data_IF_770184077741
#
_entry.id   IF_770184077741
#
_cell.length_a   1.000
_cell.length_b   1.000
_cell.length_c   1.000
_cell.angle_alpha   90.00
_cell.angle_beta   90.00
_cell.angle_gamma   90.00
#
_symmetry.space_group_name_H-M   'P 1'
#
loop_
_entity.id
_entity.type
_entity.pdbx_description
1 polymer ?
#
# COMPACT_ATOMS: atom_id res chain seq x y z
N UNK A 1 -12.46 -15.87 12.46
CA UNK A 1 -11.80 -15.30 13.30
C UNK A 1 -12.15 -13.97 13.53
N UNK A 2 -12.40 -12.99 14.25
CA UNK A 2 -13.08 -11.60 14.63
C UNK A 2 -11.66 -10.63 14.69
N UNK A 3 -11.19 -10.27 13.79
CA UNK A 3 -9.73 -8.85 14.23
C UNK A 3 -10.39 -8.17 14.22
N UNK A 4 -10.41 -7.79 16.09
CA UNK A 4 -10.44 -7.30 17.00
C UNK A 4 -9.16 -6.50 16.94
N UNK A 5 -9.40 -4.65 16.15
CA UNK A 5 -8.36 -4.05 15.92
C UNK A 5 -8.79 -2.55 17.16
N UNK A 6 -8.31 -2.59 18.05
CA UNK A 6 -8.92 -1.41 18.80
C UNK A 6 -8.29 0.02 18.32
N UNK A 7 -9.45 0.96 18.32
CA UNK A 7 -8.76 2.28 17.25
C UNK A 7 -8.72 3.11 19.29
N UNK A 8 -7.42 3.53 19.19
CA UNK A 8 -7.10 4.88 20.09
C UNK A 8 -6.82 6.39 19.46
N UNK A 9 -8.03 6.84 19.06
CA UNK A 9 -7.63 8.26 18.49
C UNK A 9 -6.97 9.28 19.16
N UNK A 10 -5.38 9.66 18.61
CA UNK A 10 -4.51 10.99 18.85
C UNK A 10 -5.46 12.35 17.76
N UNK A 11 -5.45 13.06 18.36
CA UNK A 11 -5.98 14.22 17.51
C UNK A 11 -5.09 14.94 16.09
N UNK A 12 -5.86 15.11 15.11
CA UNK A 12 -5.30 15.64 13.73
C UNK A 12 -4.66 17.06 14.49
N UNK A 13 -3.57 17.56 14.18
CA UNK A 13 -3.42 18.86 14.01
C UNK A 13 -3.80 19.18 12.96
N UNK A 14 -3.94 21.05 12.63
CA UNK A 14 -4.35 21.63 11.20
C UNK A 14 -3.43 21.95 11.04
N UNK A 15 -2.68 21.77 9.54
CA UNK A 15 -1.94 22.47 9.04
C UNK A 15 -2.06 23.93 8.28
N UNK A 16 -1.50 25.07 8.68
CA UNK A 16 -1.60 26.38 8.13
C UNK A 16 -1.29 26.38 6.74
N UNK A 17 -1.80 26.92 5.97
CA UNK A 17 -1.71 27.52 4.21
C UNK A 17 -0.54 28.06 4.02
N UNK A 18 0.45 27.34 3.53
CA UNK A 18 1.48 28.58 2.76
C UNK A 18 1.63 27.76 1.05
N UNK A 19 1.32 29.02 0.55
CA UNK A 19 1.62 29.36 -0.89
C UNK A 19 2.24 28.51 -1.65
N UNK A 20 2.50 27.49 -2.67
CA UNK A 20 3.27 26.59 -3.61
C UNK A 20 2.54 26.66 -4.81
N UNK A 21 2.45 27.76 -5.52
CA UNK A 21 1.92 27.98 -6.78
C UNK A 21 3.35 28.60 -7.37
N UNK A 22 4.16 27.84 -8.26
CA UNK A 22 4.99 27.98 -9.27
C UNK A 22 6.17 26.84 -9.59
N UNK A 23 5.99 25.59 -10.18
CA UNK A 23 6.57 25.03 -10.48
C UNK A 23 6.31 23.67 -11.82
N UNK A 24 5.23 23.96 -12.30
CA UNK A 24 4.45 22.83 -13.40
C UNK A 24 6.04 23.39 -14.60
N UNK A 25 7.21 22.80 -14.33
CA UNK A 25 7.74 22.78 -15.86
C UNK A 25 8.22 21.25 -16.24
N UNK A 26 7.17 20.50 -17.21
CA UNK A 26 8.04 19.56 -17.80
C UNK A 26 9.04 18.86 -17.47
N UNK A 27 8.71 17.49 -16.82
CA UNK A 27 9.58 16.40 -16.54
C UNK A 27 9.05 15.04 -17.63
N UNK A 28 9.19 15.36 -18.66
CA UNK A 28 9.14 13.65 -19.24
C UNK A 28 10.67 12.73 -18.87
N UNK A 29 10.08 12.03 -17.65
CA UNK A 29 10.43 11.17 -17.20
C UNK A 29 10.91 10.03 -18.62
N UNK A 30 11.78 9.69 -18.68
CA UNK A 30 12.81 9.04 -19.97
C UNK A 30 12.45 7.27 -19.61
N UNK A 31 12.35 6.51 -20.17
CA UNK A 31 11.43 5.06 -19.95
C UNK A 31 12.76 4.21 -19.41
N UNK A 32 14.80 4.80 -19.98
CA UNK A 32 15.35 4.43 -19.52
C UNK A 32 16.45 4.93 -17.83
N UNK A 33 15.12 5.67 -17.45
CA UNK A 33 15.73 5.89 -15.91
C UNK A 33 15.20 4.86 -15.15
N UNK A 34 14.30 3.62 -15.13
CA UNK A 34 13.42 2.54 -15.12
C UNK A 34 14.33 1.28 -15.29
N UNK A 35 14.88 1.42 -16.48
CA UNK A 35 15.28 -0.04 -17.15
C UNK A 35 16.65 -0.21 -16.64
N UNK A 36 17.47 0.49 -15.88
CA UNK A 36 19.08 0.61 -15.74
C UNK A 36 19.22 0.03 -14.45
N UNK A 37 18.10 -0.34 -13.71
CA UNK A 37 18.59 -1.22 -12.11
C UNK A 37 18.84 -2.43 -12.71
N UNK A 38 19.59 -3.07 -13.16
CA UNK A 38 20.18 -4.17 -13.40
C UNK A 38 21.33 -4.31 -12.33
N UNK A 39 20.67 -4.61 -11.04
CA UNK A 39 21.90 -5.38 -10.00
C UNK A 39 22.63 -6.79 -10.07
N UNK A 40 23.92 -6.72 -11.26
CA UNK A 40 24.39 -7.73 -10.85
C UNK A 40 25.90 -7.03 -11.47
N UNK A 41 27.06 -7.74 -10.35
CA UNK A 41 28.31 -7.69 -9.96
C UNK A 41 29.34 -6.60 -9.62
N UNK A 42 29.33 -6.37 -8.16
CA UNK A 42 30.80 -6.84 -7.33
C UNK A 42 30.23 -7.19 -6.50
N UNK A 43 31.08 -7.38 -5.08
CA UNK A 43 31.00 -7.13 -3.92
C UNK A 43 31.28 -5.95 -3.37
N UNK A 44 30.72 -5.14 -3.00
CA UNK A 44 30.62 -3.94 -2.10
C UNK A 44 30.97 -4.28 -0.89
N UNK A 45 31.82 -4.55 -0.14
CA UNK A 45 32.13 -4.46 1.30
C UNK A 45 32.44 -3.10 1.60
N UNK A 46 31.25 -2.86 1.58
CA UNK A 46 30.75 -1.19 2.85
C UNK A 46 29.66 -0.99 3.16
N UNK A 47 29.85 -1.06 4.65
CA UNK A 47 28.74 -0.87 5.58
C UNK A 47 27.46 0.18 5.33
N UNK A 48 26.35 -0.44 4.59
CA UNK A 48 25.52 0.54 4.45
C UNK A 48 24.89 0.72 5.49
N UNK A 49 25.04 2.39 6.15
CA UNK A 49 24.43 2.33 7.22
C UNK A 49 22.89 1.95 7.31
N UNK A 50 22.68 1.36 8.63
CA UNK A 50 20.87 1.34 8.58
C UNK A 50 20.27 2.66 8.90
N UNK A 51 19.51 2.41 7.11
CA UNK A 51 18.99 4.13 7.91
C UNK A 51 17.67 4.10 8.87
N UNK A 52 18.32 5.42 9.37
CA UNK A 52 17.00 5.75 10.81
C UNK A 52 16.16 6.45 10.44
N UNK A 53 14.89 5.96 10.58
CA UNK A 53 13.41 6.15 10.99
C UNK A 53 13.22 7.91 11.15
N UNK A 54 14.36 8.35 11.69
CA UNK A 54 14.24 10.30 12.44
C UNK A 54 14.32 10.95 11.42
N UNK A 55 14.74 10.24 10.01
CA UNK A 55 14.81 11.00 8.72
C UNK A 55 13.70 11.75 7.56
N UNK A 56 12.53 10.54 8.12
CA UNK A 56 11.11 11.13 7.53
C UNK A 56 11.03 12.58 7.52
N UNK A 57 10.98 13.07 6.38
CA UNK A 57 10.14 14.79 6.80
C UNK A 57 8.59 15.02 6.63
N UNK A 58 7.62 13.96 7.11
CA UNK A 58 6.44 13.91 7.17
C UNK A 58 6.11 13.45 7.83
N UNK A 59 4.47 13.91 8.73
CA UNK A 59 3.53 13.59 9.81
C UNK A 59 3.72 11.96 9.94
N UNK A 60 3.78 11.62 10.83
CA UNK A 60 3.86 10.51 11.24
C UNK A 60 2.92 10.34 12.75
N UNK A 61 2.52 8.94 12.62
CA UNK A 61 1.55 8.30 13.76
C UNK A 61 1.90 7.22 13.84
N UNK A 62 2.16 6.99 15.65
CA UNK A 62 2.30 5.26 16.26
C UNK A 62 1.41 4.31 16.28
N UNK A 63 1.15 3.28 15.31
CA UNK A 63 0.71 2.17 15.38
C UNK A 63 0.41 1.20 15.93
N UNK A 64 -0.19 -0.13 16.24
CA UNK A 64 0.25 -1.42 16.62
C UNK A 64 -0.54 -2.36 16.03
N UNK A 65 -0.49 -3.67 15.41
CA UNK A 65 -0.46 -4.26 15.49
C UNK A 65 -0.76 -5.62 16.75
N UNK A 66 -1.49 -6.09 16.77
CA UNK A 66 -2.10 -6.97 17.46
C UNK A 66 -2.44 -8.50 17.67
N UNK A 67 -1.62 -9.56 17.52
CA UNK A 67 -2.36 -10.97 17.55
C UNK A 67 -2.39 -11.84 18.65
N UNK A 68 -3.20 -13.18 18.70
CA UNK A 68 -3.19 -13.44 20.30
C UNK A 68 -2.10 -13.25 21.49
N UNK A 69 -0.77 -13.01 20.50
CA UNK A 69 0.50 -13.77 21.16
C UNK A 69 1.91 -12.81 20.78
N UNK A 70 1.24 -11.64 20.10
CA UNK A 70 2.56 -10.65 19.14
C UNK A 70 1.93 -9.66 19.02
N UNK A 71 2.40 -8.46 19.80
CA UNK A 71 1.80 -6.83 19.56
C UNK A 71 3.24 -6.60 18.77
N UNK A 72 3.54 -5.65 17.70
CA UNK A 72 4.54 -5.12 16.91
C UNK A 72 4.20 -3.50 17.05
N UNK A 73 5.02 -2.76 17.74
CA UNK A 73 4.41 -1.14 17.29
C UNK A 73 5.18 -0.98 15.96
N UNK A 74 4.67 -0.25 15.26
CA UNK A 74 5.15 0.67 13.95
C UNK A 74 4.55 1.86 14.19
N UNK A 75 5.50 2.89 13.31
CA UNK A 75 5.65 4.41 12.62
C UNK A 75 4.82 3.88 11.28
N UNK A 76 4.06 4.86 10.74
CA UNK A 76 3.23 5.15 9.10
C UNK A 76 3.40 6.73 9.11
N UNK A 77 3.94 7.12 7.66
CA UNK A 77 2.98 7.99 7.43
C UNK A 77 1.84 8.50 7.48
N UNK A 78 1.60 10.04 7.66
CA UNK A 78 0.39 10.15 7.93
C UNK A 78 -0.24 10.22 6.55
N UNK A 79 -1.40 10.07 5.43
CA UNK A 79 -1.79 10.31 3.88
C UNK A 79 -1.58 11.96 4.72
N UNK A 80 -1.52 12.84 2.95
CA UNK A 80 -1.94 14.18 3.11
C UNK A 80 -3.44 14.34 3.27
N UNK A 81 -4.04 15.46 3.42
CA UNK A 81 -6.31 15.44 3.14
C UNK A 81 -6.69 15.04 1.64
N UNK A 82 -5.42 15.07 0.83
CA UNK A 82 -6.20 14.48 -0.79
C UNK A 82 -5.68 12.57 -0.72
N UNK A 83 -5.15 12.52 0.53
CA UNK A 83 -4.54 11.12 0.37
C UNK A 83 -5.91 10.43 1.16
N UNK A 84 -6.53 10.71 1.97
CA UNK A 84 -7.88 10.40 2.36
C UNK A 84 -8.75 9.52 1.62
N UNK A 85 -9.55 8.59 1.76
CA UNK A 85 -10.86 8.51 0.91
C UNK A 85 -11.88 9.15 1.19
N UNK A 86 -11.93 9.86 -0.02
CA UNK A 86 -13.58 10.93 -0.03
C UNK A 86 -14.87 9.65 0.99
N UNK A 87 -15.74 10.64 1.36
CA UNK A 87 -17.35 10.41 1.82
C UNK A 87 -17.44 9.20 1.30
N UNK A 88 -17.57 9.24 -0.21
CA UNK A 88 -18.37 8.15 -0.82
C UNK A 88 -17.72 7.17 -1.66
N UNK A 89 -16.62 6.33 -0.74
CA UNK A 89 -15.77 5.56 -1.96
C UNK A 89 -16.86 4.29 -1.83
N UNK A 90 -16.50 3.71 -3.12
CA UNK A 90 -16.75 2.50 -3.45
C UNK A 90 -15.75 1.54 -3.16
N UNK A 91 -14.69 1.25 -3.46
CA UNK A 91 -13.92 0.03 -3.37
C UNK A 91 -12.81 1.02 -2.69
N UNK A 92 -11.73 0.15 -1.49
CA UNK A 92 -10.51 0.75 -1.34
C UNK A 92 -9.42 -0.89 -2.16
N UNK A 93 -8.43 -0.67 -2.78
CA UNK A 93 -7.45 -1.62 -3.97
C UNK A 93 -6.51 -1.19 -2.96
N UNK A 94 -5.80 -1.85 -2.51
CA UNK A 94 -4.53 -2.02 -1.75
C UNK A 94 -3.57 -3.23 -2.64
N UNK A 95 -2.44 -2.77 -2.96
CA UNK A 95 -1.33 -3.93 -3.51
C UNK A 95 0.16 -3.61 -2.65
N UNK A 96 -0.16 -4.76 -1.94
CA UNK A 96 1.83 -4.78 -1.61
C UNK A 96 2.34 -4.71 -2.69
N UNK A 97 3.57 -3.99 -2.33
CA UNK A 97 4.80 -3.46 -3.26
C UNK A 97 5.81 -3.53 -2.77
N UNK A 98 7.15 -3.89 -3.29
CA UNK A 98 8.43 -4.01 -2.80
C UNK A 98 8.70 -2.25 -2.40
N UNK A 99 9.52 -1.93 -1.65
CA UNK A 99 10.11 -0.32 -1.84
C UNK A 99 10.80 0.32 -2.69
N UNK A 100 11.48 -0.93 -3.73
CA UNK A 100 12.68 -0.73 -5.26
C UNK A 100 11.52 -0.70 -6.23
N UNK A 101 9.76 -1.76 -5.79
CA UNK A 101 8.98 -1.50 -6.79
C UNK A 101 8.28 -0.43 -7.63
N UNK A 102 9.19 0.66 -7.74
CA UNK A 102 8.45 1.48 -8.87
C UNK A 102 7.82 1.67 -9.89
N UNK A 103 8.89 0.76 -10.61
CA UNK A 103 8.51 0.61 -12.15
C UNK A 103 7.26 -0.03 -12.09
N UNK A 104 7.08 -1.27 -11.50
CA UNK A 104 5.90 -1.88 -11.56
C UNK A 104 4.52 -1.13 -10.96
N UNK A 105 4.94 -0.49 -10.12
CA UNK A 105 3.93 0.58 -9.73
C UNK A 105 3.49 1.85 -10.54
N UNK A 106 4.50 2.12 -11.38
CA UNK A 106 4.34 3.09 -12.47
C UNK A 106 3.72 2.23 -13.21
N UNK A 107 3.58 1.11 -13.83
CA UNK A 107 2.84 0.35 -15.16
C UNK A 107 1.54 0.10 -14.16
N UNK A 108 1.46 -0.26 -12.92
CA UNK A 108 0.12 -0.50 -12.36
C UNK A 108 -1.15 1.28 -13.03
N UNK A 109 -0.40 2.20 -12.44
CA UNK A 109 -0.42 3.68 -12.71
C UNK A 109 -1.27 4.04 -14.15
N UNK A 110 -0.64 3.54 -14.44
CA UNK A 110 -0.45 3.28 -16.48
C UNK A 110 -1.54 2.36 -17.12
N UNK A 111 -1.92 1.70 -16.00
CA UNK A 111 -2.70 0.63 -17.01
C UNK A 111 -4.14 0.30 -16.55
N UNK A 112 -4.48 -0.59 -15.57
CA UNK A 112 -5.11 -0.94 -14.83
C UNK A 112 -5.63 -0.21 -13.29
N UNK A 113 -5.04 0.36 -13.26
CA UNK A 113 -4.94 1.35 -12.14
C UNK A 113 -5.47 3.15 -12.83
N UNK A 114 -5.29 2.86 -13.63
CA UNK A 114 -5.52 4.02 -14.42
C UNK A 114 -7.21 4.47 -14.51
N UNK A 115 -7.73 6.09 -14.06
CA UNK A 115 -8.68 6.60 -14.02
C UNK A 115 -9.53 5.91 -12.61
N UNK A 116 -9.50 5.14 -11.46
CA UNK A 116 -9.92 4.87 -10.72
C UNK A 116 -10.71 5.90 -9.75
N UNK A 117 -10.47 6.80 -9.80
CA UNK A 117 -11.07 7.95 -8.83
C UNK A 117 -12.48 8.09 -9.75
N UNK A 118 -12.57 8.33 -10.96
CA UNK A 118 -13.84 8.58 -11.76
C UNK A 118 -14.98 7.52 -11.32
N UNK A 119 -14.85 6.25 -10.95
CA UNK A 119 -14.76 5.18 -10.21
C UNK A 119 -15.56 4.81 -8.65
N UNK A 120 -14.93 6.28 -7.98
CA UNK A 120 -14.65 6.12 -6.57
C UNK A 120 -14.35 4.97 -5.81
N UNK A 121 -12.90 4.37 -6.71
CA UNK A 121 -12.00 3.66 -6.05
C UNK A 121 -10.84 4.04 -5.94
N UNK A 122 -10.13 4.28 -4.94
CA UNK A 122 -9.12 4.51 -4.04
C UNK A 122 -8.06 3.26 -4.14
N UNK A 123 -6.97 3.67 -4.63
CA UNK A 123 -5.77 2.66 -4.89
C UNK A 123 -4.56 3.10 -4.23
N UNK A 124 -4.26 2.17 -3.26
CA UNK A 124 -2.85 2.74 -2.77
C UNK A 124 -1.64 0.89 -2.42
N UNK A 125 -0.65 2.00 -2.27
CA UNK A 125 0.31 0.56 -2.40
C UNK A 125 1.09 0.96 -1.14
N UNK A 126 1.07 -0.35 -0.39
CA UNK A 126 1.34 -0.45 1.10
C UNK A 126 3.45 -0.88 0.34
N UNK A 127 3.68 -0.37 1.35
CA UNK A 127 5.25 -0.26 0.61
C UNK A 127 6.05 -0.39 2.34
N UNK A 128 6.87 -1.46 2.81
CA UNK A 128 7.72 -1.65 3.97
C UNK A 128 9.31 -0.70 4.25
N UNK A 129 9.66 -0.28 5.08
CA UNK A 129 10.64 0.49 5.06
C UNK A 129 12.01 0.18 4.25
N UNK A 130 12.93 1.08 3.20
CA UNK A 130 13.79 0.42 2.53
C UNK A 130 15.08 0.51 3.78
N UNK A 131 15.52 -0.53 2.58
CA UNK A 131 17.31 -0.86 3.19
C UNK A 131 18.42 -0.16 2.89
N UNK A 132 18.00 0.38 1.57
CA UNK A 132 18.38 0.98 0.44
C UNK A 132 18.83 2.34 0.55
N UNK A 133 19.90 3.29 0.54
CA UNK A 133 19.41 5.12 1.11
C UNK A 133 18.93 5.60 -0.41
N UNK A 134 19.54 5.01 -1.59
CA UNK A 134 18.86 5.42 -2.77
C UNK A 134 17.17 5.07 -3.07
N UNK A 135 16.61 3.64 -2.87
CA UNK A 135 15.11 3.37 -2.65
C UNK A 135 14.91 4.26 -1.77
N UNK A 136 15.54 4.85 -0.98
CA UNK A 136 14.46 5.56 0.55
C UNK A 136 14.41 6.99 -0.31
N UNK A 137 15.64 7.73 -0.90
CA UNK A 137 15.35 9.04 -1.85
C UNK A 137 14.48 8.65 -2.92
N UNK A 138 14.34 7.99 -3.60
CA UNK A 138 13.18 7.54 -4.85
C UNK A 138 11.90 7.58 -4.24
N UNK A 139 11.69 6.85 -3.14
CA UNK A 139 10.22 6.75 -2.23
C UNK A 139 9.66 7.91 -2.01
N UNK A 140 10.81 8.99 -1.64
CA UNK A 140 10.17 10.22 -1.25
C UNK A 140 9.79 10.90 -2.32
N UNK A 141 10.47 10.84 -3.07
CA UNK A 141 10.07 11.67 -4.71
C UNK A 141 8.96 10.88 -5.03
N UNK A 142 8.85 9.79 -5.12
CA UNK A 142 7.26 8.89 -5.32
C UNK A 142 6.62 9.36 -4.84
N UNK A 143 6.24 9.66 -2.90
CA UNK A 143 5.49 9.75 -1.95
C UNK A 143 4.22 11.21 -2.60
N UNK A 144 5.58 12.43 -2.80
CA UNK A 144 4.96 13.43 -2.94
C UNK A 144 4.65 13.73 -4.29
N UNK A 145 4.94 12.92 -5.09
CA UNK A 145 4.25 13.09 -6.33
C UNK A 145 3.02 12.21 -6.90
N UNK A 146 2.26 11.21 -6.35
CA UNK A 146 1.27 10.74 -6.46
C UNK A 146 0.21 10.23 -5.12
N UNK A 147 1.08 10.33 -3.71
CA UNK A 147 0.56 10.53 -2.52
C UNK A 147 -0.66 8.90 -2.43
N UNK A 148 -0.11 8.02 -3.00
CA UNK A 148 -0.95 6.57 -3.20
C UNK A 148 -0.08 5.99 -2.49
N UNK A 149 1.10 6.21 -1.60
CA UNK A 149 1.66 5.20 -0.93
C UNK A 149 1.56 5.15 0.56
N UNK A 150 1.50 4.37 0.93
CA UNK A 150 1.42 3.92 2.56
C UNK A 150 2.49 3.09 3.19
N UNK A 151 3.51 3.81 3.53
CA UNK A 151 4.51 3.42 3.78
C UNK A 151 4.52 3.63 5.60
N UNK A 152 5.53 1.91 6.14
CA UNK A 152 5.31 1.88 7.00
C UNK A 152 6.60 1.40 8.00
N UNK A 153 7.39 1.56 8.73
CA UNK A 153 8.67 1.91 9.39
C UNK A 153 9.30 0.30 9.69
N UNK A 154 8.80 -1.12 9.02
CA UNK A 154 9.16 -2.23 9.42
C UNK A 154 10.03 -2.36 8.22
N UNK A 155 11.11 -3.38 7.61
CA UNK A 155 11.75 -3.90 7.17
C UNK A 155 10.83 -4.54 5.68
N UNK A 156 11.00 -3.61 4.52
CA UNK A 156 10.18 -4.62 3.28
C UNK A 156 11.16 -6.14 3.14
N UNK A 157 10.45 -7.27 3.46
CA UNK A 157 11.22 -8.76 3.05
C UNK A 157 9.69 -9.31 2.80
N UNK A 158 10.19 -10.61 2.25
CA UNK A 158 9.14 -11.46 1.92
C UNK A 158 8.26 -11.97 3.31
N UNK A 159 9.65 -12.50 4.42
CA UNK A 159 8.53 -12.91 5.73
C UNK A 159 7.65 -11.89 6.51
N UNK A 160 7.68 -10.30 5.71
CA UNK A 160 7.08 -9.55 6.61
C UNK A 160 5.95 -9.03 5.60
N UNK A 161 5.57 -10.03 4.40
CA UNK A 161 4.26 -9.69 3.52
C UNK A 161 2.65 -9.75 4.48
N UNK A 162 3.10 -10.45 5.30
CA UNK A 162 1.93 -10.75 6.35
C UNK A 162 1.21 -8.75 7.36
N UNK A 163 2.31 -8.19 7.81
CA UNK A 163 2.48 -7.06 7.90
C UNK A 163 2.19 -5.83 7.04
N UNK A 164 1.99 -6.20 5.78
CA UNK A 164 1.69 -5.17 4.71
C UNK A 164 0.03 -5.48 4.69
N UNK A 165 -0.50 -7.14 4.47
CA UNK A 165 -2.30 -6.88 4.67
C UNK A 165 -2.59 -6.07 5.89
N UNK A 166 -1.96 -6.57 7.27
CA UNK A 166 -2.42 -5.83 8.10
C UNK A 166 -2.55 -3.92 8.35
N UNK A 167 -1.47 -3.55 7.68
CA UNK A 167 -1.05 -1.93 7.92
C UNK A 167 -2.60 -1.88 6.62
N UNK A 168 -2.54 -2.81 5.99
CA UNK A 168 -3.34 -1.88 4.53
C UNK A 168 -4.87 -2.05 5.18
N UNK A 169 -5.21 -2.87 6.18
CA UNK A 169 -6.80 -3.21 6.60
C UNK A 169 -6.62 -1.89 7.70
N UNK A 170 -5.72 -2.02 8.44
CA UNK A 170 -5.84 -1.03 9.67
C UNK A 170 -5.72 0.62 9.13
N UNK A 171 -4.85 1.11 8.01
CA UNK A 171 -5.15 1.86 7.44
C UNK A 171 -6.62 2.16 6.74
N UNK A 172 -7.11 1.62 6.49
CA UNK A 172 -8.76 1.40 5.46
C UNK A 172 -9.50 2.02 6.40
N UNK A 173 -9.16 1.08 7.87
CA UNK A 173 -9.97 1.50 8.88
C UNK A 173 -10.15 2.86 9.35
N UNK A 174 -9.02 3.50 9.58
CA UNK A 174 -8.34 4.55 10.01
C UNK A 174 -8.50 5.57 8.86
N UNK A 175 -8.32 5.48 7.58
CA UNK A 175 -8.42 6.58 6.75
C UNK A 175 -9.35 6.44 5.42
N UNK A 176 -10.01 5.23 5.58
CA UNK A 176 -10.85 4.62 4.37
C UNK A 176 -12.18 4.21 4.80
N UNK A 177 -12.52 4.54 6.26
CA UNK A 177 -14.10 3.56 6.74
C UNK A 177 -14.99 3.48 5.73
N UNK A 178 -15.06 4.43 4.90
CA UNK A 178 -16.24 4.62 4.17
C UNK A 178 -16.32 3.22 3.45
N UNK A 179 -14.79 3.00 2.82
CA UNK A 179 -15.01 1.91 1.54
C UNK A 179 -16.30 0.65 1.45
N UNK A 180 -16.81 0.53 0.68
CA UNK A 180 -17.76 -0.58 0.91
C UNK A 180 -17.33 -1.89 0.87
N UNK A 181 -16.39 -2.02 -0.47
CA UNK A 181 -15.33 -3.15 -1.03
C UNK A 181 -13.83 -2.77 -0.36
N UNK A 182 -13.72 -4.11 -0.27
CA UNK A 182 -11.66 -4.26 -0.08
C UNK A 182 -10.92 -4.96 -1.00
N UNK A 183 -10.45 -4.42 -2.43
CA UNK A 183 -9.56 -5.78 -2.93
C UNK A 183 -7.92 -5.53 -2.71
N UNK A 184 -7.75 -6.89 -1.97
CA UNK A 184 -6.61 -7.01 -2.35
C UNK A 184 -5.87 -7.62 -3.91
N UNK A 185 -4.58 -6.88 -4.30
CA UNK A 185 -3.99 -7.87 -5.61
C UNK A 185 -2.45 -7.43 -4.92
N UNK A 186 -1.74 -8.34 -5.67
CA UNK A 186 -0.39 -8.13 -5.93
C UNK A 186 0.38 -7.32 -7.47
N UNK A 187 1.26 -7.04 -6.89
CA UNK A 187 1.88 -6.09 -8.32
C UNK A 187 2.28 -7.08 -9.40
N UNK A 188 2.03 -8.51 -9.76
CA UNK A 188 2.15 -9.22 -10.77
C UNK A 188 1.02 -9.36 -11.25
N UNK A 189 -0.16 -8.49 -11.02
CA UNK A 189 -1.43 -9.08 -11.55
C UNK A 189 -2.17 -8.11 -12.66
N UNK A 190 -3.03 -8.29 -13.00
CA UNK A 190 -3.83 -7.26 -13.50
C UNK A 190 -5.76 -7.27 -13.23
N UNK A 191 -6.46 -6.70 -13.10
CA UNK A 191 -8.05 -6.53 -12.77
C UNK A 191 -8.60 -6.02 -13.88
N UNK A 192 -9.55 -6.33 -14.16
CA UNK A 192 -10.88 -6.37 -14.79
C UNK A 192 -11.86 -5.45 -14.16
N UNK A 193 -11.95 -4.16 -13.82
CA UNK A 193 -12.63 -3.08 -13.51
C UNK A 193 -13.55 -3.05 -13.71
N UNK A 194 -13.98 -3.25 -14.93
CA UNK A 194 -15.32 -3.33 -15.63
C UNK A 194 -16.10 -4.53 -15.76
N UNK A 195 -15.69 -5.48 -15.35
CA UNK A 195 -16.38 -7.20 -15.21
C UNK A 195 -16.58 -7.11 -13.29
N UNK A 196 -15.14 -6.30 -13.06
CA UNK A 196 -15.42 -6.80 -11.14
C UNK A 196 -16.84 -5.80 -10.95
N UNK A 197 -16.72 -4.54 -11.44
CA UNK A 197 -17.99 -3.73 -10.91
C UNK A 197 -19.19 -4.32 -11.37
N UNK A 198 -19.04 -4.55 -12.37
CA UNK A 198 -20.73 -5.41 -12.79
C UNK A 198 -20.86 -6.51 -12.01
N UNK A 199 -20.13 -7.22 -11.34
CA UNK A 199 -20.29 -8.15 -10.23
C UNK A 199 -20.94 -7.62 -8.91
N UNK A 200 -20.17 -6.47 -8.38
CA UNK A 200 -20.77 -5.60 -7.64
C UNK A 200 -22.36 -4.99 -7.25
N UNK A 201 -21.94 -4.51 -8.86
CA UNK A 201 -23.61 -3.96 -8.76
C UNK A 201 -24.43 -4.43 -9.25
N UNK A 202 -24.65 -6.06 -9.50
CA UNK A 202 -24.92 -7.52 -9.25
C UNK A 202 -25.13 -7.96 -8.04
N UNK A 203 -24.61 -7.59 -7.16
CA UNK A 203 -24.73 -8.11 -5.48
C UNK A 203 -23.85 -9.51 -5.54
N UNK A 204 -23.19 -10.01 -6.17
CA UNK A 204 -22.22 -11.35 -6.76
C UNK A 204 -23.79 -12.13 -7.20
N UNK A 205 -25.09 -11.92 -7.06
CA UNK A 205 -25.77 -12.90 -7.49
C UNK A 205 -26.50 -13.18 -6.00
N UNK A 206 -26.50 -12.14 -5.45
CA UNK A 206 -27.26 -12.33 -4.16
C UNK A 206 -26.60 -12.18 -3.28
N UNK A 207 -25.42 -12.76 -2.91
CA UNK A 207 -24.52 -13.69 -2.00
C UNK A 207 -24.18 -11.85 -1.17
N UNK A 208 -24.02 -11.07 -1.42
CA UNK A 208 -23.34 -10.04 -0.60
C UNK A 208 -24.58 -9.74 0.50
N UNK A 209 -26.13 -9.39 -0.01
CA UNK A 209 -26.77 -9.51 0.54
C UNK A 209 -27.28 -10.34 1.76
N UNK A 210 -26.80 -11.69 1.44
CA UNK A 210 -27.65 -12.74 2.15
C UNK A 210 -26.04 -13.01 2.97
N UNK A 211 -24.57 -12.35 3.07
CA UNK A 211 -23.46 -12.72 3.62
C UNK A 211 -22.79 -11.09 3.10
N UNK A 212 -22.84 -10.16 4.07
CA UNK A 212 -22.57 -8.63 4.26
C UNK A 212 -20.99 -8.41 4.35
N UNK A 213 -20.51 -9.71 5.21
CA UNK A 213 -19.14 -9.98 5.30
C UNK A 213 -18.46 -10.96 4.73
N UNK A 214 -19.12 -11.39 3.18
CA UNK A 214 -18.14 -11.97 2.23
C UNK A 214 -16.96 -11.53 1.93
N UNK A 215 -16.20 -13.15 1.48
CA UNK A 215 -15.22 -13.11 1.21
C UNK A 215 -15.24 -14.11 -0.49
N UNK A 216 -14.51 -13.14 -1.67
CA UNK A 216 -13.96 -13.98 -3.21
C UNK A 216 -13.28 -14.00 -3.29
N UNK A 217 -12.71 -15.38 -3.84
CA UNK A 217 -11.19 -15.54 -4.27
C UNK A 217 -10.90 -16.76 -4.68
N UNK A 218 -10.06 -17.33 -4.96
CA UNK A 218 -9.26 -18.56 -4.74
C UNK A 218 -9.16 -19.24 -3.86
N UNK A 219 -10.09 -19.79 -3.29
CA UNK A 219 -10.27 -20.63 -2.30
C UNK A 219 -9.64 -22.16 -1.88
N UNK A 220 -8.39 -22.34 -1.46
CA UNK A 220 -7.93 -23.59 -1.21
C UNK A 220 -8.73 -23.41 -0.04
N UNK A 221 -8.97 -25.19 -0.10
CA UNK A 221 -9.58 -25.88 0.91
C UNK A 221 -8.43 -26.83 1.86
N UNK A 222 -8.34 -27.47 2.97
CA UNK A 222 -7.57 -28.38 3.32
C UNK A 222 -5.71 -28.42 3.19
N UNK A 223 -5.66 -27.59 2.85
CA UNK A 223 -3.79 -27.23 2.66
C UNK A 223 -3.59 -27.10 4.18
N UNK A 224 -2.27 -27.76 3.91
CA UNK A 224 -0.89 -27.77 5.08
C UNK A 224 0.24 -27.11 4.67
N UNK A 225 0.86 -26.88 6.19
CA UNK A 225 2.45 -26.19 5.92
C UNK A 225 3.04 -26.79 4.88
N UNK A 226 3.89 -26.82 3.92
CA UNK A 226 4.60 -27.47 3.27
C UNK A 226 5.70 -27.38 4.47
N UNK A 227 6.46 -28.42 4.81
CA UNK A 227 8.00 -28.39 5.81
C UNK A 227 8.86 -29.05 4.90
N UNK A 228 8.66 -28.64 3.44
CA UNK A 228 10.15 -28.91 2.40
C UNK A 228 11.16 -27.54 2.26
N UNK A 229 12.30 -27.54 2.96
CA UNK A 229 13.32 -26.53 2.80
C UNK A 229 13.10 -25.54 1.81
N UNK A 230 12.89 -26.79 0.31
CA UNK A 230 13.22 -26.34 -0.55
C UNK A 230 11.68 -25.75 -1.69
N UNK A 231 11.16 -25.81 -0.69
CA UNK A 231 9.80 -25.29 -1.06
C UNK A 231 9.74 -23.57 -0.77
N UNK A 232 9.23 -22.98 -2.07
CA UNK A 232 8.99 -21.68 -1.80
C UNK A 232 7.91 -21.28 -0.80
#
# INVERSE_FOLDING_TARGET
MLLNIEISHSKALTPEKTDLKQKEEKLEIDQKDYETIDIDTEPITENFGVIAYEEFPFPTDNLFISFQNLKINYTIILPTPNGICPLKTKMFVFVPSRADGFYTRHMIRNSWGANLAERSIVLKFIVGWPQEQKVFELMQEELIKFDDLVVYDIDDSYRNLYLKVYVALQWQQIFCSTAQYILKTDDDTIVDFDRLLWWIDNDFGHRVSKYPAAVFGGMIKRSSPIRNEKHR
#
